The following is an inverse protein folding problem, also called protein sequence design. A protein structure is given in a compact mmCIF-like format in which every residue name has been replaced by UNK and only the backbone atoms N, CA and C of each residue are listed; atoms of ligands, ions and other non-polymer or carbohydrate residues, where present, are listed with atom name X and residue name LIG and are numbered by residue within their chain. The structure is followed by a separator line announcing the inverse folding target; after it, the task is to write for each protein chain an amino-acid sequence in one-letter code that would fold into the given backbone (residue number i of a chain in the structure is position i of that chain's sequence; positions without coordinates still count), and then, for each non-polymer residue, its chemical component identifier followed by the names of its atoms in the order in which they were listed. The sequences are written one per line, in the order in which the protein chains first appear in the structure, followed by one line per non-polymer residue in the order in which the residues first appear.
data_IF_128883952720
#
_entry.id   IF_128883952720
#
_cell.length_a   1.000
_cell.length_b   1.000
_cell.length_c   1.000
_cell.angle_alpha   90.00
_cell.angle_beta   90.00
_cell.angle_gamma   90.00
#
_symmetry.space_group_name_H-M   'P 1'
#
loop_
_entity.id
_entity.type
_entity.pdbx_description
1 polymer ?
#
# COMPACT_ATOMS: atom_id res chain seq x y z
N UNK A 1 -25.86 46.17 -4.26
CA UNK A 1 -25.04 44.53 -4.09
C UNK A 1 -26.79 44.57 -4.69
N UNK A 2 -25.50 43.10 -5.78
CA UNK A 2 -26.10 41.90 -6.51
C UNK A 2 -26.70 40.53 -6.46
N UNK A 3 -28.11 40.81 -5.83
CA UNK A 3 -28.53 39.84 -5.35
C UNK A 3 -28.59 38.96 -7.32
N UNK A 4 -27.90 37.26 -6.81
CA UNK A 4 -27.62 36.42 -7.81
C UNK A 4 -29.26 35.80 -7.67
N UNK A 5 -30.37 35.63 -8.69
CA UNK A 5 -31.37 35.40 -8.27
C UNK A 5 -30.98 34.10 -8.69
N UNK A 6 -32.18 33.11 -7.59
CA UNK A 6 -31.65 31.35 -7.43
C UNK A 6 -30.40 31.22 -7.27
N UNK A 7 -29.82 31.74 -6.80
CA UNK A 7 -28.42 31.25 -5.71
C UNK A 7 -28.64 30.41 -5.23
N UNK A 8 -29.92 29.98 -4.01
CA UNK A 8 -29.63 28.71 -3.45
C UNK A 8 -30.17 27.56 -4.08
N UNK A 9 -31.01 27.85 -5.23
CA UNK A 9 -30.90 26.93 -6.20
C UNK A 9 -29.87 26.22 -6.55
N UNK A 10 -29.25 27.28 -7.37
CA UNK A 10 -27.32 27.07 -7.91
C UNK A 10 -27.12 26.40 -7.06
N UNK A 11 -26.85 26.34 -5.79
CA UNK A 11 -25.82 25.81 -4.85
C UNK A 11 -26.12 24.63 -4.88
N UNK A 12 -27.67 24.64 -4.46
CA UNK A 12 -28.05 22.93 -4.02
C UNK A 12 -28.33 22.14 -5.11
N UNK A 13 -28.22 22.29 -6.74
CA UNK A 13 -27.88 21.68 -7.86
C UNK A 13 -26.14 21.36 -7.71
N UNK A 14 -25.67 22.47 -7.05
CA UNK A 14 -24.33 21.73 -7.55
C UNK A 14 -23.61 21.22 -6.18
N UNK A 15 -24.31 21.29 -5.18
CA UNK A 15 -24.66 20.01 -4.06
C UNK A 15 -24.54 19.10 -4.50
N UNK A 16 -25.87 18.78 -5.32
CA UNK A 16 -26.68 17.59 -5.65
C UNK A 16 -25.62 16.62 -6.38
N UNK A 17 -24.96 17.72 -7.85
CA UNK A 17 -23.92 17.41 -8.36
C UNK A 17 -22.48 16.78 -7.77
N UNK A 18 -22.07 17.14 -6.52
CA UNK A 18 -21.08 16.71 -6.46
C UNK A 18 -21.04 15.66 -5.22
N UNK A 19 -22.66 15.37 -4.38
CA UNK A 19 -22.76 14.49 -4.00
C UNK A 19 -23.54 13.36 -4.75
N UNK A 20 -23.70 13.24 -6.07
CA UNK A 20 -24.05 12.13 -6.92
C UNK A 20 -22.70 11.54 -7.76
N UNK A 21 -21.98 12.51 -8.10
CA UNK A 21 -20.48 12.31 -8.70
C UNK A 21 -19.36 11.52 -7.57
N UNK A 22 -20.16 11.54 -6.23
CA UNK A 22 -19.64 10.72 -5.00
C UNK A 22 -20.36 9.57 -4.44
N UNK A 23 -21.38 9.09 -5.77
CA UNK A 23 -22.37 8.10 -5.38
C UNK A 23 -21.05 6.70 -5.61
N UNK A 24 -20.50 6.96 -7.08
CA UNK A 24 -19.47 5.56 -7.59
C UNK A 24 -18.64 5.63 -7.18
N UNK A 25 -17.86 6.04 -6.42
CA UNK A 25 -16.38 6.02 -6.12
C UNK A 25 -15.49 7.09 -6.60
N UNK A 26 -14.25 6.94 -5.26
CA UNK A 26 -12.99 8.31 -5.42
C UNK A 26 -13.19 9.09 -6.09
N UNK A 27 -12.76 10.36 -5.54
CA UNK A 27 -12.11 11.69 -5.49
C UNK A 27 -10.81 11.47 -6.35
N UNK A 28 -10.86 12.53 -7.22
CA UNK A 28 -9.63 12.40 -7.80
C UNK A 28 -8.17 12.51 -7.02
N UNK A 29 -8.26 12.89 -5.94
CA UNK A 29 -7.33 12.98 -4.76
C UNK A 29 -7.57 12.00 -3.68
N UNK A 30 -8.25 10.80 -3.88
CA UNK A 30 -8.63 9.99 -3.25
C UNK A 30 -7.34 8.79 -3.80
N UNK A 31 -5.71 8.92 -3.14
CA UNK A 31 -4.89 8.26 -3.60
C UNK A 31 -5.31 6.74 -3.24
N UNK A 32 -4.82 6.00 -3.95
CA UNK A 32 -5.43 4.13 -3.88
C UNK A 32 -4.57 4.27 -2.94
N UNK A 33 -5.27 3.83 -1.68
CA UNK A 33 -4.38 3.21 -0.79
C UNK A 33 -3.47 2.24 -1.14
N UNK A 34 -2.16 2.17 -0.98
CA UNK A 34 -1.68 0.98 -1.54
C UNK A 34 -1.65 -0.58 -0.53
N UNK A 35 -1.44 -1.55 -1.68
CA UNK A 35 -1.98 -2.64 -1.31
C UNK A 35 -0.90 -3.13 0.32
N UNK A 36 -0.94 -3.24 1.51
CA UNK A 36 0.17 -3.33 1.95
C UNK A 36 0.19 -5.36 2.70
N UNK A 37 1.16 -6.30 2.01
CA UNK A 37 0.89 -7.55 2.52
C UNK A 37 2.09 -7.42 3.38
N UNK A 38 2.13 -8.04 4.86
CA UNK A 38 2.23 -8.78 5.62
C UNK A 38 3.04 -9.75 5.24
N UNK A 39 4.37 -10.27 5.53
CA UNK A 39 4.84 -11.45 5.68
C UNK A 39 5.94 -11.98 7.01
N UNK A 40 6.06 -13.17 6.98
CA UNK A 40 7.19 -13.58 8.17
C UNK A 40 8.57 -14.55 7.52
N UNK A 41 9.61 -14.41 7.72
CA UNK A 41 10.71 -14.69 7.32
C UNK A 41 11.32 -15.54 8.63
N UNK A 42 11.30 -16.61 8.73
CA UNK A 42 12.03 -17.43 9.61
C UNK A 42 13.40 -17.65 8.88
N UNK A 43 14.73 -17.58 10.10
CA UNK A 43 15.84 -17.45 9.69
C UNK A 43 17.19 -18.65 10.72
N UNK A 44 16.49 -19.75 10.61
CA UNK A 44 16.77 -20.52 11.82
C UNK A 44 17.85 -21.02 11.46
N UNK A 45 18.42 -20.93 10.31
CA UNK A 45 19.48 -21.74 10.11
C UNK A 45 20.76 -20.64 9.10
N UNK A 46 20.09 -19.26 8.66
CA UNK A 46 20.81 -18.28 8.20
C UNK A 46 21.17 -17.18 9.18
N UNK A 47 21.13 -17.33 10.72
CA UNK A 47 21.47 -16.25 11.37
C UNK A 47 22.99 -16.14 11.55
N UNK A 48 23.28 -17.72 11.68
CA UNK A 48 24.81 -17.70 12.05
C UNK A 48 25.90 -16.87 10.66
N UNK A 49 25.17 -17.37 9.99
CA UNK A 49 25.61 -16.54 8.66
C UNK A 49 25.40 -15.52 8.53
N UNK A 50 24.20 -14.78 8.99
CA UNK A 50 24.45 -12.96 8.47
C UNK A 50 24.98 -12.19 9.88
N UNK A 51 25.03 -12.90 10.84
CA UNK A 51 25.65 -12.33 12.75
C UNK A 51 27.55 -12.20 11.51
N UNK A 52 27.91 -13.42 11.51
CA UNK A 52 29.32 -13.11 10.52
C UNK A 52 29.76 -12.52 9.58
N UNK A 53 28.29 -12.47 9.16
CA UNK A 53 28.99 -11.02 7.82
C UNK A 53 28.81 -10.01 8.31
N UNK A 54 27.54 -9.51 9.41
CA UNK A 54 27.81 -7.89 9.29
C UNK A 54 28.66 -8.02 11.41
N UNK A 55 28.86 -8.92 11.85
CA UNK A 55 29.62 -9.08 13.18
C UNK A 55 29.03 -8.24 14.41
N UNK A 56 27.49 -8.39 13.91
CA UNK A 56 26.67 -7.98 15.26
C UNK A 56 25.58 -9.07 15.38
N UNK A 57 24.75 -8.93 16.60
CA UNK A 57 24.05 -9.54 16.68
C UNK A 57 22.54 -9.38 15.90
N UNK A 58 21.40 -10.26 15.95
CA UNK A 58 20.02 -10.03 15.30
C UNK A 58 19.64 -9.04 15.69
N UNK A 59 19.44 -8.98 16.88
CA UNK A 59 18.86 -8.02 17.77
C UNK A 59 19.35 -6.38 17.76
N UNK A 60 20.80 -6.24 17.38
CA UNK A 60 21.64 -4.98 17.53
C UNK A 60 21.36 -4.45 16.30
N UNK A 61 20.55 -5.28 14.88
CA UNK A 61 20.62 -4.81 13.59
C UNK A 61 19.22 -3.69 13.50
N UNK A 62 19.49 -2.79 12.54
CA UNK A 62 18.52 -1.43 12.47
C UNK A 62 17.80 -2.09 11.51
N UNK A 63 16.15 -1.71 11.37
CA UNK A 63 15.38 -1.96 10.31
C UNK A 63 16.43 -2.09 8.90
N UNK A 64 16.86 -1.04 8.67
CA UNK A 64 17.64 -1.02 7.32
C UNK A 64 18.55 -2.08 7.17
N UNK A 65 19.34 -2.90 8.27
CA UNK A 65 20.09 -3.78 8.31
C UNK A 65 19.41 -4.94 7.36
N UNK A 66 18.44 -4.90 8.40
CA UNK A 66 16.95 -6.41 8.21
C UNK A 66 16.45 -6.39 6.87
N UNK A 67 16.35 -4.77 6.32
CA UNK A 67 15.73 -5.19 4.87
C UNK A 67 16.63 -5.41 4.16
N UNK A 68 18.47 -5.40 4.11
CA UNK A 68 19.34 -5.75 3.31
C UNK A 68 19.32 -7.15 3.59
N UNK A 69 19.28 -8.00 4.90
CA UNK A 69 19.07 -9.39 4.95
C UNK A 69 17.74 -10.07 4.27
N UNK A 70 17.16 -9.35 3.98
CA UNK A 70 15.59 -9.98 2.90
C UNK A 70 15.74 -10.08 2.00
N UNK A 71 16.71 -8.92 1.47
CA UNK A 71 16.98 -8.65 -0.13
C UNK A 71 18.09 -9.90 -0.23
N UNK A 72 19.09 -10.18 0.44
CA UNK A 72 20.00 -10.91 0.32
C UNK A 72 20.13 -12.48 0.63
N UNK A 73 19.07 -12.66 1.34
CA UNK A 73 18.83 -14.16 1.78
C UNK A 73 17.41 -14.71 0.90
N UNK A 74 16.34 -13.85 0.33
CA UNK A 74 15.57 -14.24 0.22
C UNK A 74 14.93 -13.42 -1.21
N UNK A 75 16.01 -12.14 -1.47
CA UNK A 75 15.06 -11.25 -2.56
C UNK A 75 14.19 -10.82 -2.05
N UNK A 76 13.56 -10.35 -1.50
CA UNK A 76 12.25 -10.11 -1.04
C UNK A 76 13.07 -8.41 -0.54
N UNK A 77 12.33 -7.39 -1.73
CA UNK A 77 12.47 -5.95 -1.71
C UNK A 77 10.91 -5.73 -0.08
N UNK A 78 11.26 -5.52 1.36
CA UNK A 78 10.44 -4.65 1.99
C UNK A 78 10.19 -3.21 1.79
N UNK A 79 9.41 -3.16 2.27
CA UNK A 79 9.29 -1.38 3.00
C UNK A 79 9.96 -1.21 4.02
N UNK A 80 9.37 -2.11 4.98
CA UNK A 80 9.58 -2.35 6.46
C UNK A 80 10.09 -3.35 7.23
N UNK A 81 10.81 -3.99 7.89
CA UNK A 81 11.32 -5.12 8.27
C UNK A 81 11.15 -4.81 10.41
N UNK A 82 10.94 -5.84 10.86
CA UNK A 82 11.18 -5.78 12.61
C UNK A 82 11.36 -7.58 12.62
N UNK A 83 13.08 -7.67 13.28
CA UNK A 83 13.45 -8.38 14.03
C UNK A 83 11.99 -9.15 15.14
N UNK A 84 12.16 -10.40 15.15
CA UNK A 84 11.22 -11.49 16.05
C UNK A 84 12.06 -11.98 17.01
N UNK A 85 12.99 -11.95 17.91
CA UNK A 85 14.04 -12.81 18.43
C UNK A 85 12.85 -14.09 19.21
N UNK A 86 11.73 -13.96 19.35
CA UNK A 86 11.16 -15.00 20.58
C UNK A 86 10.85 -16.00 19.08
N UNK A 87 11.09 -16.01 17.85
CA UNK A 87 10.74 -16.85 16.56
C UNK A 87 11.79 -17.20 15.56
N UNK A 88 13.05 -16.23 16.18
CA UNK A 88 14.25 -16.16 15.18
C UNK A 88 13.71 -15.68 13.23
N UNK A 89 12.57 -14.99 13.81
CA UNK A 89 12.30 -14.44 12.15
C UNK A 89 12.38 -13.09 12.08
N UNK A 90 11.88 -12.51 10.85
CA UNK A 90 11.71 -11.14 10.66
C UNK A 90 10.32 -11.00 9.58
N UNK A 91 9.46 -10.02 10.71
CA UNK A 91 8.33 -9.39 10.02
C UNK A 91 8.67 -8.56 8.81
N UNK A 92 8.26 -8.82 7.74
CA UNK A 92 7.81 -7.63 6.81
C UNK A 92 6.96 -7.24 6.27
N UNK A 93 6.93 -6.00 5.40
CA UNK A 93 5.72 -5.92 4.60
C UNK A 93 6.27 -5.20 3.37
N UNK A 94 5.41 -5.38 2.49
CA UNK A 94 5.59 -5.05 0.88
C UNK A 94 4.24 -4.28 0.43
N UNK A 95 4.94 -2.77 -0.20
CA UNK A 95 3.86 -2.48 -1.13
C UNK A 95 3.54 -3.30 -2.22
N UNK A 96 1.99 -3.96 -2.02
CA UNK A 96 1.60 -4.69 -3.38
C UNK A 96 1.31 -3.13 -4.29
N UNK A 97 1.59 -2.82 -5.35
CA UNK A 97 1.24 -2.27 -6.30
C UNK A 97 0.27 -2.99 -7.00
N UNK A 98 -0.93 -2.10 -6.71
CA UNK A 98 -2.40 -2.33 -7.39
C UNK A 98 -2.35 -2.21 -8.65
N UNK A 99 -1.70 -3.53 -9.44
CA UNK A 99 -1.91 -3.18 -10.80
C UNK A 99 -3.55 -3.13 -11.01
N UNK A 100 -3.63 -2.44 -11.67
CA UNK A 100 -5.58 -1.67 -11.99
C UNK A 100 -5.04 -2.55 -12.79
N UNK A 101 -6.26 -3.75 -12.81
CA UNK A 101 -6.78 -5.02 -13.85
C UNK A 101 -8.09 -4.06 -14.73
N UNK A 102 -8.09 -2.70 -15.12
CA UNK A 102 -8.67 -2.12 -15.52
C UNK A 102 -8.93 -3.12 -17.12
N UNK A 103 -9.01 -3.95 -17.25
CA UNK A 103 -9.52 -4.28 -18.85
C UNK A 103 -10.60 -5.90 -18.61
N UNK A 104 -11.73 -4.84 -19.08
CA UNK A 104 -12.72 -5.76 -20.02
C UNK A 104 -14.14 -5.42 -19.42
N UNK A 105 -14.50 -4.32 -19.25
CA UNK A 105 -15.95 -4.22 -19.46
C UNK A 105 -16.47 -2.97 -19.97
N UNK A 106 -15.63 -3.41 -21.48
CA UNK A 106 -15.97 -2.31 -22.29
C UNK A 106 -16.19 -2.65 -23.80
N UNK A 107 -17.65 -3.28 -23.95
CA UNK A 107 -18.43 -3.22 -25.08
C UNK A 107 -19.96 -4.21 -25.24
N UNK A 108 -20.59 -3.47 -24.34
CA UNK A 108 -22.24 -3.76 -24.36
C UNK A 108 -22.76 -2.50 -25.20
N UNK A 109 -22.57 -2.11 -26.43
CA UNK A 109 -23.29 -1.28 -27.01
C UNK A 109 -24.56 -2.15 -27.73
N UNK A 110 -25.94 -2.00 -27.19
CA UNK A 110 -26.82 -2.70 -27.46
C UNK A 110 -27.41 -1.57 -28.26
N UNK A 111 -27.16 -1.45 -29.27
CA UNK A 111 -27.86 -0.89 -30.46
C UNK A 111 -29.03 -1.39 -30.63
N UNK A 112 -30.56 -0.67 -30.64
CA UNK A 112 -31.85 -0.97 -31.27
C UNK A 112 -32.58 0.17 -31.77
#
# INVERSE_FOLDING_TARGET
MREIPNEDTYWERRREEWENRNIFGKYPWDEVEPGYESGTVYLDEEIEEIEAQKGYLMDELTEGDLLEVLEDTKGIIAETAVWRPEFDAIDYTVIVKQEEKESAEYCGIHKK
#
